data_IF_739069845562
#
_entry.id   IF_739069845562
#
_cell.length_a   1.000
_cell.length_b   1.000
_cell.length_c   1.000
_cell.angle_alpha   90.00
_cell.angle_beta   90.00
_cell.angle_gamma   90.00
#
_symmetry.space_group_name_H-M   'P 1'
#
loop_
_entity.id
_entity.type
_entity.pdbx_description
1 polymer ?
#
# COMPACT_ATOMS: atom_id res chain seq x y z
N UNK A 1 10.08 0.31 7.41
CA UNK A 1 9.92 0.76 8.75
C UNK A 1 9.63 -0.68 9.09
N UNK A 2 8.45 -0.90 8.47
CA UNK A 2 7.19 -2.11 8.98
C UNK A 2 8.38 -2.85 9.82
N UNK A 3 9.13 -4.10 8.66
CA UNK A 3 10.36 -5.29 9.54
C UNK A 3 10.45 -4.90 10.10
N UNK A 4 11.45 -3.53 10.58
CA UNK A 4 12.25 -2.99 11.50
C UNK A 4 11.44 -2.52 12.57
N UNK A 5 10.20 -2.91 12.60
CA UNK A 5 9.17 -2.77 14.07
C UNK A 5 8.69 -4.41 14.41
N UNK A 6 9.12 -5.15 13.65
CA UNK A 6 8.98 -6.63 13.93
C UNK A 6 10.71 -7.22 14.23
N UNK A 7 11.57 -6.76 13.75
CA UNK A 7 12.34 -7.63 13.58
C UNK A 7 13.99 -6.56 13.26
N UNK A 8 13.93 -6.08 15.02
CA UNK A 8 15.11 -4.84 14.79
C UNK A 8 16.02 -5.20 14.44
N UNK A 9 16.87 -6.65 14.95
CA UNK A 9 17.86 -7.48 14.59
C UNK A 9 18.45 -7.41 13.19
N UNK A 10 16.76 -7.11 12.41
CA UNK A 10 17.67 -7.08 10.43
C UNK A 10 18.26 -5.90 10.00
N UNK A 11 19.24 -6.53 8.99
CA UNK A 11 19.86 -5.27 8.46
C UNK A 11 18.97 -5.11 7.06
N UNK A 12 18.70 -4.03 6.79
CA UNK A 12 17.84 -3.50 5.67
C UNK A 12 18.20 -2.80 5.07
N UNK A 13 18.22 -3.32 3.52
CA UNK A 13 18.90 -2.54 2.34
C UNK A 13 17.76 -2.41 1.34
N UNK A 14 18.29 -1.30 1.50
CA UNK A 14 17.23 -0.77 -0.31
C UNK A 14 17.84 -2.04 -1.14
N UNK A 15 16.61 -2.26 -2.65
CA UNK A 15 17.17 -2.66 -3.93
C UNK A 15 16.04 -2.02 -4.95
N UNK A 16 17.11 -2.33 -5.86
CA UNK A 16 16.16 -1.85 -7.39
C UNK A 16 16.63 -2.92 -8.50
N UNK A 17 15.95 -2.50 -9.23
CA UNK A 17 15.41 -3.77 -10.49
C UNK A 17 14.35 -4.07 -10.91
N UNK A 18 14.31 -5.15 -11.86
CA UNK A 18 13.43 -5.74 -11.94
C UNK A 18 12.88 -7.11 -11.10
N UNK A 19 11.64 -7.88 -10.82
CA UNK A 19 11.66 -8.97 -10.26
C UNK A 19 12.51 -9.82 -10.06
N UNK A 20 12.88 -10.06 -11.60
CA UNK A 20 14.43 -11.41 -11.62
C UNK A 20 15.59 -10.76 -11.42
N UNK A 21 16.19 -9.83 -11.20
CA UNK A 21 17.53 -9.38 -10.58
C UNK A 21 16.91 -9.57 -9.31
N UNK A 22 16.21 -8.91 -8.80
CA UNK A 22 16.20 -8.67 -7.19
C UNK A 22 15.96 -10.39 -6.55
N UNK A 23 15.16 -10.99 -7.26
CA UNK A 23 15.21 -12.57 -7.09
C UNK A 23 17.06 -13.58 -7.16
N UNK A 24 17.77 -13.15 -7.97
CA UNK A 24 18.70 -13.19 -8.50
C UNK A 24 20.25 -13.17 -7.36
N UNK A 25 19.68 -12.05 -6.40
CA UNK A 25 20.59 -11.61 -5.41
C UNK A 25 20.11 -12.52 -4.14
N UNK A 26 19.14 -13.30 -3.92
CA UNK A 26 18.85 -14.15 -2.84
C UNK A 26 19.18 -15.16 -3.45
N UNK A 27 19.45 -15.92 -4.82
CA UNK A 27 20.00 -16.96 -5.14
C UNK A 27 21.20 -16.90 -5.29
N UNK A 28 21.86 -15.89 -5.29
CA UNK A 28 23.28 -15.63 -5.41
C UNK A 28 23.63 -15.35 -3.94
N UNK A 29 22.98 -15.69 -3.03
CA UNK A 29 23.46 -15.53 -1.37
C UNK A 29 24.27 -13.97 -1.37
N UNK A 30 23.69 -13.14 -1.98
CA UNK A 30 23.71 -11.68 -1.32
C UNK A 30 22.80 -11.12 -0.16
N UNK A 31 21.71 -11.80 -0.87
CA UNK A 31 20.93 -11.41 0.20
C UNK A 31 20.11 -12.50 0.87
N UNK A 32 19.73 -12.79 2.30
CA UNK A 32 18.76 -13.48 3.12
C UNK A 32 17.43 -13.94 2.29
N UNK A 33 17.30 -12.55 1.87
CA UNK A 33 15.42 -12.14 1.89
C UNK A 33 15.60 -11.33 0.82
N UNK A 34 14.08 -11.16 0.47
CA UNK A 34 13.36 -10.04 -0.57
C UNK A 34 12.07 -9.69 -0.24
N UNK A 35 11.74 -8.52 -0.27
CA UNK A 35 10.73 -8.34 -0.08
C UNK A 35 9.61 -7.75 -1.21
N UNK A 36 9.25 -8.25 -2.16
CA UNK A 36 8.24 -8.20 -2.86
C UNK A 36 6.93 -8.05 -3.24
N UNK A 37 5.98 -7.49 -4.17
CA UNK A 37 4.55 -7.63 -4.45
C UNK A 37 4.71 -8.97 -4.97
N UNK A 38 3.81 -9.58 -4.22
CA UNK A 38 3.58 -11.20 -4.40
C UNK A 38 2.65 -11.14 -6.55
N UNK A 39 2.16 -10.06 -6.22
CA UNK A 39 0.84 -9.71 -7.20
C UNK A 39 2.05 -9.85 -8.71
N UNK A 40 3.35 -9.30 -8.64
CA UNK A 40 3.98 -8.90 -9.65
C UNK A 40 5.05 -10.54 -9.82
N UNK A 41 4.72 -11.15 -8.63
CA UNK A 41 5.41 -12.61 -8.52
C UNK A 41 4.79 -13.52 -9.60
N UNK A 42 3.25 -13.71 -9.07
CA UNK A 42 1.99 -13.84 -9.65
C UNK A 42 2.17 -14.07 -11.64
N UNK A 43 1.94 -12.98 -11.46
CA UNK A 43 2.14 -12.40 -12.97
C UNK A 43 3.10 -13.12 -14.00
N UNK A 44 4.58 -13.06 -13.16
CA UNK A 44 5.46 -13.44 -13.91
C UNK A 44 5.31 -14.88 -13.83
N UNK A 45 4.29 -15.65 -13.08
CA UNK A 45 4.14 -17.22 -13.14
C UNK A 45 5.53 -17.93 -12.38
N UNK A 46 5.99 -16.98 -11.36
CA UNK A 46 6.82 -17.19 -10.24
C UNK A 46 6.18 -17.03 -8.74
N UNK A 47 4.94 -18.20 -8.46
CA UNK A 47 4.42 -17.59 -6.95
C UNK A 47 5.16 -18.89 -6.33
N UNK A 48 5.99 -19.74 -7.28
CA UNK A 48 6.84 -20.95 -6.06
C UNK A 48 7.92 -19.99 -5.58
N UNK A 49 7.93 -18.98 -5.80
CA UNK A 49 9.39 -18.20 -5.30
C UNK A 49 8.46 -17.49 -3.64
N UNK A 50 7.12 -17.39 -3.49
CA UNK A 50 6.64 -16.87 -2.30
C UNK A 50 7.09 -18.17 -1.58
N UNK A 51 7.84 -17.16 -0.21
CA UNK A 51 7.70 -18.44 0.93
C UNK A 51 6.35 -17.75 1.68
N UNK A 52 6.29 -16.71 2.37
CA UNK A 52 5.12 -16.15 2.94
C UNK A 52 4.88 -14.67 2.47
N UNK A 53 3.35 -14.77 2.27
CA UNK A 53 2.77 -13.35 2.29
C UNK A 53 2.36 -12.59 3.56
N UNK A 54 2.98 -11.79 3.52
CA UNK A 54 2.55 -10.64 4.25
C UNK A 54 1.76 -10.19 4.11
N UNK A 55 0.78 -9.80 5.35
CA UNK A 55 -0.85 -9.37 5.55
C UNK A 55 -1.06 -8.31 6.42
N UNK A 56 -1.77 -7.22 6.62
CA UNK A 56 -2.09 -6.93 7.44
C UNK A 56 -3.01 -8.03 8.94
N UNK A 57 -3.55 -7.66 10.12
CA UNK A 57 -2.56 -6.23 10.71
C UNK A 57 -1.12 -5.86 10.63
N UNK A 58 -0.13 -7.10 10.34
CA UNK A 58 1.01 -7.21 11.28
C UNK A 58 1.71 -6.54 9.95
N UNK A 59 1.38 -6.52 8.46
CA UNK A 59 2.34 -5.52 7.48
C UNK A 59 1.35 -5.03 6.75
N UNK A 60 1.44 -3.86 6.38
CA UNK A 60 0.58 -3.21 5.33
C UNK A 60 1.50 -3.38 4.09
N UNK A 61 0.58 -3.16 3.01
CA UNK A 61 1.23 -3.20 1.39
C UNK A 61 1.29 -1.32 1.02
N UNK A 62 1.89 -0.77 0.39
CA UNK A 62 1.48 0.34 -0.28
C UNK A 62 0.32 0.72 -0.96
N UNK A 63 -0.50 1.85 -0.98
CA UNK A 63 -1.27 2.05 -1.73
C UNK A 63 -1.15 1.58 -2.59
N UNK A 64 -2.81 1.06 -3.29
CA UNK A 64 -2.97 0.95 -4.53
C UNK A 64 -2.01 -0.37 -5.04
N UNK A 65 -1.24 -1.13 -3.89
CA UNK A 65 -0.24 -1.92 -4.25
C UNK A 65 -0.98 -3.34 -4.84
N UNK A 66 -0.41 -3.68 -5.89
CA UNK A 66 -1.16 -4.94 -6.86
C UNK A 66 -2.02 -4.64 -8.09
N UNK A 67 -2.62 -3.15 -7.99
CA UNK A 67 -3.42 -2.45 -9.31
C UNK A 67 -3.08 -2.65 -10.17
N UNK A 68 -3.04 -2.43 -11.61
CA UNK A 68 -2.79 -2.25 -12.66
C UNK A 68 -3.74 -0.88 -13.07
N UNK A 69 -3.23 0.10 -13.37
CA UNK A 69 -3.12 1.16 -13.86
C UNK A 69 -3.41 1.18 -15.12
N UNK A 70 -4.00 1.69 -16.57
CA UNK A 70 -3.67 2.00 -17.58
C UNK A 70 -4.66 3.74 -17.74
N UNK A 71 -3.50 4.68 -18.51
CA UNK A 71 -3.34 6.31 -18.49
C UNK A 71 -4.10 6.18 -19.90
N UNK A 72 -5.22 7.07 -20.12
CA UNK A 72 -5.54 7.65 -21.39
C UNK A 72 -5.73 8.99 -21.71
N UNK A 73 -5.68 9.29 -22.63
CA UNK A 73 -6.52 10.66 -22.60
C UNK A 73 -7.92 10.45 -22.69
N UNK A 74 -8.67 11.80 -22.03
CA UNK A 74 -9.66 11.57 -21.62
C UNK A 74 -10.66 11.64 -22.70
N UNK A 75 -10.63 12.35 -24.13
CA UNK A 75 -11.56 12.48 -25.48
C UNK A 75 -11.16 11.16 -26.16
N UNK A 76 -11.23 10.10 -25.46
CA UNK A 76 -10.29 9.01 -26.07
C UNK A 76 -11.80 7.76 -25.80
N UNK A 77 -12.70 8.44 -26.50
CA UNK A 77 -13.87 7.64 -26.02
C UNK A 77 -13.76 5.99 -26.57
N UNK A 78 -13.17 5.88 -27.99
CA UNK A 78 -12.65 4.84 -28.65
C UNK A 78 -11.99 3.18 -28.01
N UNK A 79 -10.21 4.46 -27.39
CA UNK A 79 -9.55 3.60 -26.33
C UNK A 79 -10.63 3.39 -25.09
N UNK A 80 -11.44 3.91 -24.65
CA UNK A 80 -12.16 3.55 -23.40
C UNK A 80 -13.55 2.46 -23.46
N UNK A 81 -13.54 2.47 -24.54
CA UNK A 81 -14.51 1.48 -25.08
C UNK A 81 -13.74 -0.11 -25.14
N UNK A 82 -12.96 0.19 -25.47
CA UNK A 82 -12.01 -1.15 -25.53
C UNK A 82 -11.62 -1.82 -24.71
N UNK A 83 -11.31 -0.52 -23.30
CA UNK A 83 -10.84 -0.86 -21.86
C UNK A 83 -12.03 -1.28 -21.07
N UNK A 84 -13.01 -1.16 -21.16
CA UNK A 84 -14.36 -1.44 -20.55
C UNK A 84 -14.40 -2.75 -20.42
N UNK A 85 -14.17 -4.16 -20.92
CA UNK A 85 -14.41 -5.14 -20.58
C UNK A 85 -13.18 -5.85 -19.74
N UNK A 86 -12.64 -4.90 -19.39
CA UNK A 86 -11.07 -5.31 -18.73
C UNK A 86 -11.24 -4.30 -17.24
N UNK A 87 -12.11 -3.54 -17.01
CA UNK A 87 -12.03 -2.65 -16.12
C UNK A 87 -12.88 -3.76 -14.63
N UNK A 88 -12.34 -3.59 -13.60
CA UNK A 88 -12.83 -4.51 -12.53
C UNK A 88 -13.01 -3.39 -11.16
N UNK A 89 -14.34 -3.33 -11.42
CA UNK A 89 -15.01 -2.14 -10.49
C UNK A 89 -14.51 -2.17 -9.16
N UNK A 90 -14.93 -3.74 -8.39
CA UNK A 90 -13.93 -4.12 -6.86
C UNK A 90 -12.84 -3.09 -6.48
N UNK A 91 -11.30 -3.56 -7.89
CA UNK A 91 -10.16 -3.01 -7.68
C UNK A 91 -9.76 -1.41 -7.53
N UNK A 92 -11.01 -0.98 -8.99
CA UNK A 92 -10.90 0.54 -8.73
C UNK A 92 -11.75 1.18 -7.51
N UNK A 93 -12.57 0.51 -6.69
CA UNK A 93 -13.71 1.43 -5.80
C UNK A 93 -12.44 1.35 -4.47
N UNK A 94 -11.92 -0.06 -4.22
CA UNK A 94 -10.65 -0.36 -3.26
C UNK A 94 -9.85 0.94 -3.56
N UNK A 95 -9.20 1.19 -4.61
CA UNK A 95 -8.04 2.04 -4.76
C UNK A 95 -8.27 3.10 -4.69
N UNK A 96 -9.79 3.39 -5.05
CA UNK A 96 -9.95 4.94 -4.66
C UNK A 96 -10.15 5.47 -3.20
N UNK A 97 -10.51 4.51 -2.55
CA UNK A 97 -10.35 4.29 -0.84
C UNK A 97 -9.57 4.79 -0.22
N UNK A 98 -8.50 3.72 -0.69
CA UNK A 98 -7.02 3.95 -0.10
C UNK A 98 -6.24 5.46 -0.49
N UNK A 99 -6.76 5.45 -1.96
CA UNK A 99 -6.00 6.79 -2.60
C UNK A 99 -6.50 8.11 -1.63
N UNK A 100 -8.11 8.25 -1.09
CA UNK A 100 -8.48 9.14 -0.83
C UNK A 100 -7.67 8.84 0.59
N UNK A 101 -7.80 7.83 1.58
CA UNK A 101 -7.02 8.21 2.69
C UNK A 101 -5.57 8.54 2.46
N UNK A 102 -4.61 8.13 1.44
CA UNK A 102 -3.30 8.61 1.20
C UNK A 102 -3.41 10.68 1.36
N UNK A 103 -4.39 10.67 0.58
CA UNK A 103 -4.35 12.26 0.37
C UNK A 103 -5.16 13.21 1.23
N UNK A 104 -5.74 12.28 2.60
CA UNK A 104 -6.23 13.27 3.55
C UNK A 104 -5.39 13.01 4.02
N UNK A 105 -4.83 12.19 4.49
CA UNK A 105 -3.43 12.01 5.49
C UNK A 105 -2.48 13.24 4.84
N UNK A 106 -2.59 13.81 3.92
CA UNK A 106 -1.47 14.99 3.23
C UNK A 106 0.10 14.20 2.88
N UNK A 107 -0.38 12.34 2.72
CA UNK A 107 0.87 11.79 2.24
C UNK A 107 1.67 12.21 1.13
N UNK A 108 2.75 12.54 0.77
CA UNK A 108 3.37 12.22 -0.56
C UNK A 108 3.68 11.01 -0.83
N UNK A 109 4.58 11.04 -1.36
CA UNK A 109 4.59 8.91 -2.25
C UNK A 109 5.77 8.79 -1.46
N UNK A 110 6.50 9.19 -0.01
CA UNK A 110 7.32 8.66 0.47
C UNK A 110 6.67 9.00 1.98
N UNK A 111 5.91 9.10 2.01
CA UNK A 111 5.15 8.95 3.21
C UNK A 111 4.78 7.58 3.52
N UNK A 112 5.39 7.20 5.12
CA UNK A 112 5.51 5.96 6.22
C UNK A 112 3.66 5.58 6.04
N UNK A 113 2.74 5.22 4.87
CA UNK A 113 1.24 4.97 4.93
C UNK A 113 1.15 3.37 4.12
N UNK A 114 0.65 2.93 4.83
CA UNK A 114 0.24 1.57 4.10
C UNK A 114 -1.59 1.25 4.32
N UNK A 115 -1.81 0.64 2.99
CA UNK A 115 -3.69 0.55 3.20
C UNK A 115 -3.67 -0.72 2.29
N UNK A 116 -5.26 -1.28 2.86
CA UNK A 116 -5.47 -2.46 2.38
C UNK A 116 -6.97 -2.16 2.86
N UNK A 117 -7.72 -1.86 1.07
CA UNK A 117 -9.44 -1.91 0.64
C UNK A 117 -9.55 -3.38 0.01
N UNK A 118 -10.66 -4.28 0.25
CA UNK A 118 -11.46 -5.32 0.50
C UNK A 118 -12.73 -5.25 0.13
N UNK A 119 -13.28 -5.81 -0.62
CA UNK A 119 -14.75 -6.15 -0.93
C UNK A 119 -15.21 -7.40 0.62
N UNK A 120 -15.57 -7.53 1.33
CA UNK A 120 -16.41 -8.76 2.04
C UNK A 120 -17.29 -9.23 1.11
N UNK A 121 -17.69 -10.48 2.17
CA UNK A 121 -18.76 -11.77 1.60
C UNK A 121 -19.71 -10.82 1.21
N UNK A 122 -20.31 -10.17 2.14
CA UNK A 122 -21.36 -9.15 2.43
C UNK A 122 -21.71 -8.26 0.92
N UNK A 123 -20.54 -7.80 0.85
CA UNK A 123 -20.55 -6.58 -0.34
C UNK A 123 -20.23 -5.36 0.22
N UNK A 124 -19.71 -5.10 1.55
CA UNK A 124 -19.13 -4.58 2.14
C UNK A 124 -17.68 -4.20 1.46
N UNK A 125 -17.05 -2.73 1.79
CA UNK A 125 -15.81 -2.49 1.45
C UNK A 125 -14.92 -2.18 2.85
N UNK A 126 -14.21 -3.02 3.14
CA UNK A 126 -13.50 -3.00 4.21
C UNK A 126 -12.37 -2.25 3.79
N UNK A 127 -12.13 -1.02 4.44
CA UNK A 127 -10.55 -0.08 4.31
C UNK A 127 -10.04 0.20 5.73
N UNK A 128 -8.70 -0.70 5.87
CA UNK A 128 -7.63 -0.46 6.71
C UNK A 128 -6.78 0.57 5.79
N UNK A 129 -5.50 1.14 7.01
CA UNK A 129 -4.76 1.81 6.92
C UNK A 129 -3.46 2.12 8.15
N UNK A 130 -2.71 2.39 7.91
CA UNK A 130 -1.80 2.40 8.75
C UNK A 130 -0.62 3.42 8.38
N UNK A 131 -0.19 4.48 9.49
CA UNK A 131 0.81 5.39 10.12
C UNK A 131 2.11 5.19 10.30
N UNK A 132 2.95 5.10 10.20
CA UNK A 132 4.18 4.51 10.69
C UNK A 132 5.15 5.78 10.73
N UNK A 133 6.10 5.53 11.89
CA UNK A 133 7.41 6.55 12.32
C UNK A 133 8.61 5.79 12.47
N UNK A 134 9.74 6.03 12.52
CA UNK A 134 10.50 5.92 12.70
C UNK A 134 11.82 6.27 13.55
N UNK A 135 11.20 7.76 13.74
CA UNK A 135 12.43 9.27 14.44
C UNK A 135 12.57 8.75 15.93
N UNK A 136 13.77 9.11 16.17
CA UNK A 136 14.53 8.35 17.11
C UNK A 136 15.16 7.20 17.44
N UNK A 137 15.11 6.08 16.64
CA UNK A 137 14.77 4.97 16.88
C UNK A 137 14.31 3.98 17.39
N UNK A 138 12.93 4.10 17.67
CA UNK A 138 11.64 4.15 17.94
C UNK A 138 10.70 3.85 17.01
N UNK A 139 10.25 2.50 16.48
CA UNK A 139 9.35 2.33 15.38
C UNK A 139 7.71 2.38 15.78
N UNK A 140 6.99 3.82 15.84
CA UNK A 140 5.62 4.11 16.02
C UNK A 140 4.93 3.35 14.98
N UNK A 141 3.82 2.92 15.69
CA UNK A 141 2.53 2.31 14.60
C UNK A 141 1.03 2.82 14.81
N UNK A 142 0.44 3.73 13.93
CA UNK A 142 -1.37 3.97 14.10
C UNK A 142 -1.89 2.90 13.32
N UNK A 143 -2.85 2.30 13.21
CA UNK A 143 -3.68 1.67 12.58
C UNK A 143 -4.81 2.07 13.01
N UNK A 144 -6.00 2.05 12.06
CA UNK A 144 -7.25 2.25 12.00
C UNK A 144 -7.81 1.62 10.60
N UNK A 145 -9.25 1.19 11.09
CA UNK A 145 -10.33 0.71 9.87
C UNK A 145 -11.73 1.12 10.24
N UNK A 146 -12.57 0.88 8.76
CA UNK A 146 -13.66 1.56 8.74
C UNK A 146 -14.27 -0.04 7.57
N UNK A 147 -15.29 -0.30 7.38
CA UNK A 147 -16.50 -1.14 6.61
C UNK A 147 -17.14 -0.30 6.09
N UNK A 148 -17.87 -0.06 5.21
CA UNK A 148 -19.22 0.05 4.34
C UNK A 148 -19.37 -0.14 3.26
N UNK A 149 -21.24 0.11 3.01
CA UNK A 149 -21.46 0.10 1.39
C UNK A 149 -21.13 0.68 0.54
N UNK A 150 -20.06 0.27 -0.48
CA UNK A 150 -19.65 1.47 -1.41
C UNK A 150 -20.46 0.32 -2.85
N UNK A 151 -20.99 1.53 -3.63
CA UNK A 151 -20.97 1.32 -4.71
C UNK A 151 -21.02 2.25 -6.07
N UNK A 152 -19.96 3.27 -5.49
CA UNK A 152 -19.44 4.29 -6.53
C UNK A 152 -18.37 4.90 -6.06
N UNK A 153 -17.28 6.16 -6.63
CA UNK A 153 -16.42 6.94 -6.56
C UNK A 153 -16.57 7.35 -5.11
N UNK A 154 -17.45 7.92 -4.81
CA UNK A 154 -17.91 9.21 -3.69
C UNK A 154 -18.19 8.24 -2.57
N UNK A 155 -18.80 7.27 -2.69
CA UNK A 155 -19.01 6.50 -1.46
C UNK A 155 -17.60 6.03 -1.08
N UNK A 156 -16.78 5.25 -1.80
CA UNK A 156 -15.47 5.42 -1.84
C UNK A 156 -14.56 6.37 -1.24
N UNK A 157 -14.51 7.31 -1.50
CA UNK A 157 -13.84 8.70 -1.68
C UNK A 157 -14.07 8.66 -0.19
N UNK A 158 -15.40 8.76 0.47
CA UNK A 158 -15.88 8.98 1.70
C UNK A 158 -15.59 8.04 2.85
N UNK A 159 -15.47 6.88 2.29
CA UNK A 159 -14.85 5.78 3.33
C UNK A 159 -12.79 5.98 3.74
N UNK A 160 -12.08 6.06 2.49
CA UNK A 160 -11.09 6.80 3.18
C UNK A 160 -10.54 7.74 3.59
N UNK A 161 -12.05 8.75 3.31
CA UNK A 161 -11.75 10.64 4.53
C UNK A 161 -12.02 9.56 6.14
N UNK A 162 -13.46 9.24 6.18
CA UNK A 162 -13.29 8.42 7.30
C UNK A 162 -11.88 7.88 8.06
N UNK A 163 -11.46 6.63 7.27
CA UNK A 163 -10.25 5.96 7.81
C UNK A 163 -9.11 7.04 8.34
N UNK A 164 -8.97 8.08 7.58
CA UNK A 164 -8.22 8.95 7.93
C UNK A 164 -8.12 9.96 9.06
N UNK A 165 -9.59 10.40 9.27
CA UNK A 165 -9.79 11.47 10.40
C UNK A 165 -9.52 10.59 11.52
N UNK A 166 -9.77 9.04 11.89
CA UNK A 166 -9.47 8.44 12.68
C UNK A 166 -8.02 8.41 13.28
N UNK A 167 -7.29 7.90 12.11
CA UNK A 167 -5.94 7.58 12.49
C UNK A 167 -5.30 9.13 12.75
N UNK A 168 -5.76 10.38 12.41
CA UNK A 168 -5.61 11.47 12.33
C UNK A 168 -6.15 12.26 14.24
N UNK A 169 -7.40 11.87 14.72
CA UNK A 169 -7.84 11.82 15.75
C UNK A 169 -6.95 10.99 16.52
N UNK A 170 -6.13 10.04 16.57
CA UNK A 170 -5.43 9.26 17.66
C UNK A 170 -3.93 9.90 17.42
N UNK A 171 -3.56 10.47 16.71
CA UNK A 171 -2.23 11.27 16.42
C UNK A 171 -1.39 11.23 15.45
N UNK A 172 -1.66 10.42 14.43
CA UNK A 172 -1.02 10.36 13.28
C UNK A 172 -0.38 11.68 12.64
N UNK A 173 -0.97 12.60 12.44
CA UNK A 173 -0.25 13.83 12.25
C UNK A 173 0.87 14.27 12.82
N UNK A 174 1.17 13.36 13.91
CA UNK A 174 2.38 14.04 14.85
C UNK A 174 3.94 13.04 14.28
N UNK A 175 2.76 11.74 13.99
CA UNK A 175 3.83 10.68 13.41
C UNK A 175 4.73 11.50 11.76
N UNK A 176 3.33 12.01 11.23
CA UNK A 176 4.14 12.06 9.63
C UNK A 176 5.16 13.66 9.93
N UNK A 177 4.55 14.62 11.03
CA UNK A 177 5.38 15.21 11.10
C UNK A 177 7.21 15.48 11.51
N UNK A 178 7.13 13.95 12.74
CA UNK A 178 8.59 13.95 12.86
C UNK A 178 9.16 13.34 11.40
N UNK A 179 8.13 12.30 10.85
CA UNK A 179 9.20 11.85 9.59
C UNK A 179 9.66 13.33 8.78
N UNK A 180 8.84 14.63 8.68
CA UNK A 180 9.83 15.09 7.92
C UNK A 180 10.23 16.29 8.20
N UNK A 181 10.33 15.91 9.76
CA UNK A 181 11.33 16.82 10.03
C UNK A 181 13.16 16.14 10.51
N UNK A 182 12.52 14.64 10.57
CA UNK A 182 14.16 13.64 11.11
C UNK A 182 14.42 13.01 9.62
N UNK A 183 14.14 12.88 8.01
CA UNK A 183 14.30 12.16 7.50
C UNK A 183 15.07 12.99 5.99
N UNK A 184 16.46 12.98 6.49
CA UNK A 184 17.09 12.96 4.64
C UNK A 184 16.77 11.46 4.48
N UNK A 185 16.34 11.28 3.42
CA UNK A 185 16.25 9.77 2.76
C UNK A 185 17.12 8.90 2.00
N UNK A 186 17.10 7.98 2.29
CA UNK A 186 18.77 6.85 2.38
C UNK A 186 19.06 7.20 0.96
N UNK A 187 20.22 7.56 0.78
CA UNK A 187 20.95 7.84 -0.67
C UNK A 187 20.67 6.61 -1.52
#
# INVERSE_FOLDING_TARGET
IQIRAVRPDLQIVAIRGNVDSRLKRVDERELDAVVLAAAGLERLGRADCITEVLQPPDFWPAVAQGALVIQIKEANQRVQEILEPIHHPATYLSTVSERALLASLAGGCLAPIGSWGRFEVDGELSLGGCVLSDAGGKVEMLTASCSSQVCNSESAFSLGREVAEKLLSEGAQELLDLMRDGGEPPH
#
